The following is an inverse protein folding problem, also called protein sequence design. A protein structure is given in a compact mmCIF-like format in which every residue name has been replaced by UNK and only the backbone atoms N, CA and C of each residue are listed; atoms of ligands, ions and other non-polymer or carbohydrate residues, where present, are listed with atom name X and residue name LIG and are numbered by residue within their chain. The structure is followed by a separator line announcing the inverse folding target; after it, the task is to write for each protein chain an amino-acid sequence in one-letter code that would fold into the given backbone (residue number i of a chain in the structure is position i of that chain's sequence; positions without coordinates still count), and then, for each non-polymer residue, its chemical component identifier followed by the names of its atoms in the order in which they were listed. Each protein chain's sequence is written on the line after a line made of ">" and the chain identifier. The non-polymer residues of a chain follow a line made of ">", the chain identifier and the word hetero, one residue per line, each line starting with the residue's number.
data_IF_834551462143
#
_entry.id   IF_834551462143
#
_cell.length_a   1.000
_cell.length_b   1.000
_cell.length_c   1.000
_cell.angle_alpha   90.00
_cell.angle_beta   90.00
_cell.angle_gamma   90.00
#
_symmetry.space_group_name_H-M   'P 1'
#
loop_
_entity.id
_entity.type
_entity.pdbx_description
1 polymer ?
#
# COMPACT_ATOMS: atom_id res chain seq x y z
N UNK A 1 11.20 17.59 -5.54
CA UNK A 1 10.79 15.62 -5.87
C UNK A 1 8.97 16.27 -5.42
N UNK A 2 8.57 16.08 -6.71
CA UNK A 2 7.08 16.14 -6.69
C UNK A 2 6.27 14.99 -6.58
N UNK A 3 5.26 15.31 -5.59
CA UNK A 3 3.98 14.94 -4.64
C UNK A 3 3.08 14.34 -5.58
N UNK A 4 2.59 13.54 -5.90
CA UNK A 4 1.32 12.52 -6.46
C UNK A 4 0.37 12.26 -5.62
N UNK A 5 -0.37 13.32 -5.40
CA UNK A 5 -2.07 12.78 -4.54
C UNK A 5 -2.72 11.81 -5.54
N UNK A 6 -3.15 10.91 -5.14
CA UNK A 6 -3.73 9.89 -5.93
C UNK A 6 -5.24 9.30 -5.29
N UNK A 7 -6.43 9.41 -5.55
CA UNK A 7 -7.66 8.48 -4.88
C UNK A 7 -8.28 7.91 -5.72
N UNK A 8 -8.69 6.85 -5.78
CA UNK A 8 -9.25 5.97 -6.41
C UNK A 8 -9.81 4.47 -5.24
N UNK A 9 -10.71 3.59 -5.58
CA UNK A 9 -11.52 2.77 -5.53
C UNK A 9 -10.71 1.60 -6.29
N UNK A 10 -9.95 0.09 -5.52
CA UNK A 10 -9.81 -0.66 -5.90
C UNK A 10 -9.53 -1.89 -4.99
N UNK A 11 -9.28 -3.25 -5.78
CA UNK A 11 -8.58 -3.91 -4.57
C UNK A 11 -7.44 -3.52 -3.70
N UNK A 12 -7.35 -3.17 -2.24
CA UNK A 12 -5.95 -3.42 -1.30
C UNK A 12 -6.02 -4.28 -0.11
N UNK A 13 -4.34 -4.74 -0.35
CA UNK A 13 -4.09 -5.82 0.59
C UNK A 13 -3.40 -4.87 1.46
N UNK A 14 -3.82 -4.98 2.64
CA UNK A 14 -2.86 -5.09 3.75
C UNK A 14 -1.89 -5.59 4.51
N UNK A 15 -1.30 -5.68 5.23
CA UNK A 15 -0.67 -6.66 5.52
C UNK A 15 0.84 -5.96 6.25
N UNK A 16 1.26 -6.97 7.49
CA UNK A 16 2.40 -6.25 8.62
C UNK A 16 3.59 -6.98 7.86
N UNK A 17 4.54 -5.74 7.69
CA UNK A 17 6.30 -6.28 7.19
C UNK A 17 6.75 -5.62 8.26
N UNK A 18 7.42 -6.00 9.08
CA UNK A 18 8.10 -6.10 10.47
C UNK A 18 7.35 -5.14 11.11
N UNK A 19 7.69 -4.01 11.01
CA UNK A 19 7.42 -2.65 12.23
C UNK A 19 5.98 -2.13 11.11
N UNK A 20 5.98 -2.10 10.00
CA UNK A 20 5.35 -1.43 9.51
C UNK A 20 4.01 -2.27 8.90
N UNK A 21 3.11 -1.19 8.85
CA UNK A 21 1.88 -1.88 8.27
C UNK A 21 1.60 -1.05 6.84
N UNK A 22 2.09 -2.70 5.88
CA UNK A 22 1.76 -1.84 4.22
C UNK A 22 0.47 -2.41 3.30
N UNK A 23 0.01 -1.52 2.67
CA UNK A 23 -0.99 -1.27 1.45
C UNK A 23 -0.37 -1.75 0.25
N UNK A 24 -0.89 -2.45 -0.38
CA UNK A 24 -0.64 -2.98 -1.56
C UNK A 24 -1.79 -2.97 -2.57
N UNK A 25 -1.92 -1.80 -3.69
CA UNK A 25 -2.96 -1.54 -4.92
C UNK A 25 -1.94 -1.51 -6.23
N UNK A 26 -2.95 -1.59 -6.93
CA UNK A 26 -2.15 -1.67 -8.81
C UNK A 26 -3.24 -0.53 -9.22
N UNK A 27 -2.30 0.51 -10.13
CA UNK A 27 -2.74 1.05 -11.13
C UNK A 27 -2.71 0.76 -12.31
N UNK A 28 -3.47 1.12 -13.13
CA UNK A 28 -3.26 1.10 -15.06
C UNK A 28 -2.63 2.20 -15.32
N UNK A 29 -1.68 2.65 -16.49
CA UNK A 29 -1.25 3.96 -16.68
C UNK A 29 -2.19 4.21 -18.46
N UNK A 30 -3.08 2.84 -18.83
CA UNK A 30 -3.63 3.12 -20.15
C UNK A 30 -4.69 2.37 -20.02
N UNK A 31 -5.20 2.18 -20.87
CA UNK A 31 -7.03 1.67 -20.59
C UNK A 31 -7.09 0.46 -21.29
N UNK A 32 -5.57 -0.33 -20.93
CA UNK A 32 -6.02 -2.24 -20.44
C UNK A 32 -6.25 -2.64 -19.67
N UNK A 33 -6.01 -1.28 -18.89
CA UNK A 33 -6.24 -2.06 -17.26
C UNK A 33 -5.30 -3.30 -16.74
N UNK A 34 -3.77 -2.83 -17.30
CA UNK A 34 -3.15 -4.37 -16.73
C UNK A 34 -2.72 -4.09 -15.83
N UNK A 35 -2.58 -2.96 -14.69
CA UNK A 35 -2.06 -2.73 -13.30
C UNK A 35 -0.41 -2.81 -13.66
N UNK A 36 -0.05 -2.10 -14.20
CA UNK A 36 1.53 -1.87 -15.18
C UNK A 36 1.85 -0.91 -13.65
N UNK A 37 1.72 -0.19 -12.88
CA UNK A 37 1.67 0.52 -11.99
C UNK A 37 1.36 -0.15 -10.52
N UNK A 38 2.58 -0.70 -9.90
CA UNK A 38 2.42 -0.87 -8.51
C UNK A 38 2.35 0.16 -7.81
N UNK A 39 1.23 0.14 -6.64
CA UNK A 39 1.36 1.35 -5.49
C UNK A 39 1.95 0.46 -4.39
N UNK A 40 3.12 0.42 -3.78
CA UNK A 40 2.97 -0.23 -2.25
C UNK A 40 3.51 0.81 -1.60
N UNK A 41 2.51 0.77 -0.48
CA UNK A 41 2.47 2.10 0.53
C UNK A 41 2.69 1.98 2.03
N UNK A 42 3.22 2.64 2.94
CA UNK A 42 2.99 2.28 4.73
C UNK A 42 1.49 2.83 4.77
N UNK A 43 0.78 2.30 5.40
CA UNK A 43 -0.82 2.73 6.49
C UNK A 43 -0.42 3.72 7.55
N UNK A 44 -0.16 4.95 7.44
CA UNK A 44 0.09 5.70 8.46
C UNK A 44 0.19 7.26 8.41
N UNK A 45 -0.49 7.92 9.67
CA UNK A 45 -1.04 9.25 9.54
C UNK A 45 -0.08 10.26 9.08
N UNK A 46 1.54 9.77 9.39
CA UNK A 46 2.99 10.42 8.81
C UNK A 46 3.63 9.40 8.55
N UNK A 47 4.36 10.15 7.74
CA UNK A 47 6.28 9.43 6.81
C UNK A 47 5.79 9.74 5.14
N UNK A 48 7.17 9.60 4.87
CA UNK A 48 6.97 9.46 3.08
C UNK A 48 7.11 8.08 2.46
N UNK A 49 7.02 7.16 3.17
CA UNK A 49 7.38 5.66 2.47
C UNK A 49 8.57 5.29 2.76
N UNK A 50 9.72 6.30 3.13
CA UNK A 50 11.25 5.93 2.86
C UNK A 50 11.39 4.66 3.77
N UNK A 51 10.95 4.71 4.78
CA UNK A 51 11.24 3.40 6.05
C UNK A 51 10.85 2.28 5.09
N UNK A 52 10.22 1.75 3.94
CA UNK A 52 9.88 0.98 3.14
C UNK A 52 10.97 0.64 2.41
N UNK A 53 11.81 1.78 2.09
CA UNK A 53 13.16 1.46 1.33
C UNK A 53 14.32 1.06 2.27
N UNK A 54 14.16 1.75 3.12
CA UNK A 54 15.26 1.23 4.55
C UNK A 54 14.87 -0.11 4.66
N UNK A 55 13.97 -0.70 5.28
CA UNK A 55 13.80 -1.67 5.49
C UNK A 55 13.78 -2.73 4.15
N UNK A 56 13.60 -2.02 3.03
CA UNK A 56 14.35 -3.31 1.66
C UNK A 56 15.87 -3.10 1.38
N UNK A 57 16.39 -2.14 2.18
CA UNK A 57 17.87 -2.15 1.93
C UNK A 57 18.35 -3.05 3.28
N UNK A 58 18.13 -3.07 4.65
CA UNK A 58 18.38 -3.42 5.78
C UNK A 58 18.24 -4.66 6.08
N UNK A 59 17.07 -5.62 5.50
CA UNK A 59 16.68 -6.78 5.88
C UNK A 59 16.96 -7.46 4.18
N UNK A 60 17.50 -6.57 3.29
CA UNK A 60 17.37 -7.41 1.76
C UNK A 60 18.87 -7.58 1.58
N UNK A 61 20.02 -6.86 2.35
CA UNK A 61 21.17 -6.80 1.71
C UNK A 61 21.53 -6.34 0.57
N UNK A 62 20.39 -4.85 -0.17
CA UNK A 62 20.27 -4.47 -0.89
C UNK A 62 20.90 -3.28 -1.33
N UNK A 63 21.99 -3.02 -2.21
CA UNK A 63 22.80 -1.84 -2.06
C UNK A 63 21.82 -1.06 -3.68
N UNK A 64 21.18 -1.57 -4.44
CA UNK A 64 20.75 -0.72 -5.67
C UNK A 64 19.45 -0.44 -5.18
N UNK A 65 18.62 0.81 -6.00
CA UNK A 65 17.85 0.90 -5.99
C UNK A 65 16.60 -0.10 -6.15
N UNK A 66 16.98 -0.52 -7.91
CA UNK A 66 16.23 -1.53 -8.56
C UNK A 66 16.40 -3.29 -7.73
N UNK A 67 16.87 -3.55 -6.83
CA UNK A 67 16.88 -4.72 -5.89
C UNK A 67 16.28 -4.19 -4.96
N UNK A 68 16.32 -3.10 -4.46
CA UNK A 68 15.33 -2.83 -3.26
C UNK A 68 13.50 -3.00 -3.48
N UNK A 69 13.58 -2.13 -4.89
CA UNK A 69 12.46 -2.19 -5.79
C UNK A 69 11.92 -3.43 -6.07
N UNK A 70 12.53 -4.00 -6.16
CA UNK A 70 12.12 -5.98 -6.37
C UNK A 70 11.64 -6.44 -5.48
N UNK A 71 12.50 -6.11 -4.44
CA UNK A 71 12.42 -6.87 -3.24
C UNK A 71 10.66 -6.02 -2.44
N UNK A 72 10.45 -5.33 -2.68
CA UNK A 72 9.43 -4.19 -2.13
C UNK A 72 8.54 -4.93 -2.97
N UNK A 73 8.60 -5.52 -4.42
CA UNK A 73 7.18 -5.77 -4.98
C UNK A 73 7.23 -7.47 -4.73
N UNK A 74 8.30 -7.85 -4.27
CA UNK A 74 8.20 -9.69 -3.68
C UNK A 74 7.15 -9.91 -2.77
N UNK A 75 7.69 -8.48 -1.53
CA UNK A 75 7.10 -8.76 -0.43
C UNK A 75 5.51 -8.89 -0.66
N UNK A 76 5.03 -7.53 -1.52
CA UNK A 76 3.30 -7.11 -1.71
C UNK A 76 3.05 -8.18 -2.69
N UNK A 77 3.63 -8.87 -3.53
CA UNK A 77 3.01 -9.89 -4.24
C UNK A 77 2.87 -11.39 -3.48
N UNK A 78 3.71 -11.36 -2.43
CA UNK A 78 3.29 -12.39 -1.74
C UNK A 78 2.46 -12.39 -0.56
N UNK A 79 1.90 -11.32 -0.35
CA UNK A 79 1.05 -10.71 0.40
C UNK A 79 -0.71 -11.28 0.13
N UNK A 80 -0.27 -10.33 -1.48
CA UNK A 80 -1.78 -10.63 -2.13
C UNK A 80 -1.68 -12.18 -2.69
N UNK A 81 -0.81 -12.60 -2.72
CA UNK A 81 -1.30 -14.24 -2.94
C UNK A 81 -1.67 -15.40 -1.89
N UNK A 82 -0.86 -14.91 -0.90
CA UNK A 82 -1.44 -15.52 0.83
C UNK A 82 -2.51 -15.21 0.95
N UNK A 83 -3.50 -15.64 1.02
CA UNK A 83 -4.96 -15.29 1.47
C UNK A 83 -5.24 -15.54 3.13
N UNK A 84 -3.81 -15.16 3.61
CA UNK A 84 -3.76 -14.85 5.03
C UNK A 84 -3.85 -13.52 5.83
N UNK A 85 -4.03 -12.56 4.89
CA UNK A 85 -3.79 -11.22 5.37
C UNK A 85 -5.00 -10.38 5.00
N UNK A 86 -5.27 -8.93 5.41
CA UNK A 86 -6.79 -8.33 5.32
C UNK A 86 -6.40 -8.04 3.39
N UNK A 87 -7.63 -8.26 2.65
CA UNK A 87 -7.33 -8.13 1.37
C UNK A 87 -9.17 -7.26 1.36
N UNK A 88 -9.15 -6.29 0.97
CA UNK A 88 -9.79 -5.28 0.71
C UNK A 88 -10.77 -5.11 -0.74
N UNK A 89 -11.39 -5.83 -1.11
CA UNK A 89 -11.66 -5.53 -2.55
C UNK A 89 -12.23 -4.30 -3.34
N UNK A 90 -12.97 -3.47 -2.61
CA UNK A 90 -13.56 -2.12 -3.33
C UNK A 90 -13.33 -1.50 -2.28
N UNK A 91 -12.24 -1.04 -1.94
CA UNK A 91 -11.76 -0.14 -0.41
C UNK A 91 -11.58 1.12 -1.21
N UNK A 92 -12.29 2.09 -0.82
CA UNK A 92 -11.84 3.63 -1.48
C UNK A 92 -10.59 4.00 -0.54
N UNK A 93 -9.56 4.84 -1.13
CA UNK A 93 -7.90 5.09 -0.84
C UNK A 93 -7.67 6.78 -1.46
N UNK A 94 -6.99 7.15 -0.38
CA UNK A 94 -6.15 7.91 -0.89
C UNK A 94 -4.58 7.90 -0.45
N UNK A 95 -3.83 7.71 -1.48
CA UNK A 95 -2.30 8.32 -1.29
C UNK A 95 -1.57 8.80 -1.57
N UNK A 96 -0.44 9.47 -0.97
CA UNK A 96 0.21 10.62 -1.24
C UNK A 96 2.12 10.15 -1.63
N UNK A 97 2.34 9.88 -2.45
CA UNK A 97 3.36 9.10 -2.96
C UNK A 97 4.34 9.93 -3.41
N UNK A 98 5.53 9.71 -2.94
CA UNK A 98 6.80 10.70 -2.60
C UNK A 98 7.64 9.77 -4.15
N UNK A 99 7.93 8.67 -4.13
CA UNK A 99 9.03 8.09 -5.10
C UNK A 99 7.86 7.20 -6.11
N UNK A 100 8.81 7.39 -7.30
CA UNK A 100 8.30 6.46 -8.44
C UNK A 100 9.37 5.92 -9.19
N UNK A 101 9.07 4.29 -9.32
CA UNK A 101 10.95 4.31 -9.86
C UNK A 101 10.40 2.97 -11.01
N UNK A 102 10.95 3.36 -12.17
CA UNK A 102 10.88 2.63 -13.00
C UNK A 102 11.52 1.72 -13.32
N UNK A 103 11.22 0.19 -13.75
CA UNK A 103 11.81 -0.88 -13.39
C UNK A 103 12.30 -1.46 -14.71
N UNK A 104 13.92 -1.65 -14.46
CA UNK A 104 14.63 -2.13 -15.88
C UNK A 104 14.20 -2.49 -16.85
N UNK A 105 13.37 -3.90 -16.31
CA UNK A 105 12.05 -4.54 -17.27
C UNK A 105 10.87 -5.27 -15.76
N UNK A 106 10.05 -5.69 -16.91
CA UNK A 106 8.45 -6.07 -16.17
C UNK A 106 9.10 -7.04 -15.01
N UNK A 107 8.35 -6.79 -13.73
CA UNK A 107 8.78 -7.36 -12.65
C UNK A 107 7.04 -7.52 -12.22
N UNK A 108 6.65 -8.87 -11.41
CA UNK A 108 5.75 -9.14 -11.53
C UNK A 108 4.52 -8.32 -11.58
N UNK A 109 4.44 -8.33 -13.17
CA UNK A 109 3.34 -7.58 -14.11
C UNK A 109 3.54 -6.03 -13.67
N UNK A 110 4.49 -5.49 -13.42
CA UNK A 110 4.32 -3.95 -13.08
C UNK A 110 6.15 -3.29 -13.97
N UNK A 111 5.53 -2.60 -14.59
CA UNK A 111 6.94 -1.78 -14.97
C UNK A 111 7.15 -0.25 -14.41
N UNK A 112 6.12 0.01 -13.02
CA UNK A 112 6.53 1.20 -12.32
C UNK A 112 6.02 0.53 -10.93
N UNK A 113 6.94 0.74 -9.59
CA UNK A 113 6.88 0.90 -8.38
C UNK A 113 6.37 2.57 -7.70
N UNK A 114 5.17 2.63 -7.08
CA UNK A 114 4.95 3.78 -7.01
C UNK A 114 5.20 3.61 -5.36
N UNK A 115 5.80 4.58 -4.65
CA UNK A 115 6.00 3.86 -2.45
C UNK A 115 5.41 5.54 -2.20
N UNK A 116 5.04 5.49 -0.82
CA UNK A 116 4.41 6.50 -0.10
C UNK A 116 3.58 5.79 0.95
N UNK A 117 2.57 7.39 1.33
CA UNK A 117 1.33 6.81 2.29
C UNK A 117 0.61 6.66 1.74
N UNK A 118 -1.04 5.45 2.59
CA UNK A 118 -1.85 5.56 2.15
C UNK A 118 -2.88 5.69 2.95
N UNK A 119 -4.41 6.47 2.83
CA UNK A 119 -4.96 6.59 4.01
C UNK A 119 -6.04 5.93 3.31
N UNK A 120 -6.83 4.75 4.31
CA UNK A 120 -7.99 3.65 4.33
C UNK A 120 -8.64 3.98 5.45
N UNK A 121 -10.07 4.82 4.65
CA UNK A 121 -10.97 5.26 6.01
C UNK A 121 -11.37 3.69 5.99
N UNK A 122 -11.62 2.76 5.27
CA UNK A 122 -12.27 1.06 5.86
C UNK A 122 -11.41 0.79 7.23
N UNK A 123 -10.37 1.13 7.07
CA UNK A 123 -9.32 1.00 8.27
C UNK A 123 -9.54 1.49 9.48
N UNK A 124 -10.09 2.77 9.38
CA UNK A 124 -10.51 3.75 10.43
C UNK A 124 -11.60 3.96 11.48
N UNK A 125 -12.23 3.00 10.48
CA UNK A 125 -13.92 2.27 11.69
C UNK A 125 -13.73 1.72 12.73
N UNK A 126 -12.46 2.14 13.88
CA UNK A 126 -13.03 1.30 15.23
C UNK A 126 -12.70 2.49 16.12
N UNK A 127 -13.33 3.38 16.39
CA UNK A 127 -14.47 3.41 17.83
C UNK A 127 -15.45 4.63 17.43
N UNK A 128 -16.58 3.90 18.17
CA UNK A 128 -17.67 5.13 18.38
C UNK A 128 -19.03 4.89 18.00
N UNK A 129 -19.34 3.56 18.31
CA UNK A 129 -21.13 3.27 18.26
C UNK A 129 -21.24 2.11 19.22
N UNK A 130 -21.92 2.70 20.34
CA UNK A 130 -22.78 1.40 21.45
C UNK A 130 -22.51 2.22 22.76
N UNK A 131 -23.58 2.96 22.89
CA UNK A 131 -24.10 3.18 24.25
C UNK A 131 -25.29 3.90 24.50
N UNK A 132 -26.22 3.29 23.30
CA UNK A 132 -27.74 3.63 23.47
C UNK A 132 -28.57 2.85 24.57
N UNK A 133 -27.96 3.78 25.89
CA UNK A 133 -28.76 3.31 26.89
C UNK A 133 -29.94 3.92 27.25
N UNK A 134 -31.30 2.92 26.30
CA UNK A 134 -32.88 3.12 26.71
C UNK A 134 -32.73 2.70 27.90
N UNK A 135 -33.04 3.95 28.88
CA UNK A 135 -33.51 3.83 30.22
C UNK A 135 -35.12 3.90 30.08
N UNK A 136 -35.79 3.33 30.26
CA UNK A 136 -37.45 3.27 30.40
C UNK A 136 -37.95 3.69 31.87
N UNK A 137 -38.64 5.07 31.34
CA UNK A 137 -39.75 5.44 32.87
C UNK A 137 -40.17 4.88 33.58
N UNK A 138 -40.07 4.31 35.03
CA UNK A 138 -40.66 4.04 35.62
C UNK A 138 -40.63 4.65 37.16
#
# INVERSE_FOLDING_TARGET
>A
MSLTELTATSRVTVFPLEYLTVAYTTQSSDSRCLGDVALVTVVQDSGYGDELWHLARDLGGRNSAGDQARWILTQANRARIVAAYEDLPGATWSAYLHRRFVLDAIFANHEVLMTGRISLPALCTEVGGGMDGEAVSQ
#
